data_IF_254137234986
#
_entry.id   IF_254137234986
#
_cell.length_a   1.000
_cell.length_b   1.000
_cell.length_c   1.000
_cell.angle_alpha   90.00
_cell.angle_beta   90.00
_cell.angle_gamma   90.00
#
_symmetry.space_group_name_H-M   'P 1'
#
loop_
_entity.id
_entity.type
_entity.pdbx_description
1 polymer ?
#
# COMPACT_ATOMS: atom_id res chain seq x y z
N UNK A 1 0.63 18.18 12.40
CA UNK A 1 0.85 18.29 11.34
C UNK A 1 2.53 19.71 11.13
N UNK A 2 3.09 19.02 10.31
CA UNK A 2 3.86 19.96 10.34
C UNK A 2 3.62 21.06 9.50
N UNK A 3 3.93 22.15 10.04
CA UNK A 3 3.72 23.58 8.79
C UNK A 3 5.54 23.92 8.73
N UNK A 4 5.49 24.44 7.54
CA UNK A 4 6.87 25.05 6.92
C UNK A 4 7.31 25.43 5.93
N UNK A 5 8.07 26.18 4.96
CA UNK A 5 8.20 26.42 4.03
C UNK A 5 9.09 25.09 2.76
N UNK A 6 9.23 24.96 1.54
CA UNK A 6 9.43 23.89 0.82
C UNK A 6 11.05 23.56 1.32
N UNK A 7 12.02 24.57 2.13
CA UNK A 7 12.97 24.33 2.40
C UNK A 7 13.08 23.78 3.88
N UNK A 8 12.23 23.84 4.88
CA UNK A 8 11.95 22.96 6.06
C UNK A 8 11.71 22.11 5.81
N UNK A 9 10.98 21.66 4.81
CA UNK A 9 10.75 20.28 4.35
C UNK A 9 11.34 19.29 3.79
N UNK A 10 12.61 20.00 2.92
CA UNK A 10 13.47 19.43 2.42
C UNK A 10 15.23 19.27 3.58
N UNK A 11 15.08 20.23 4.30
CA UNK A 11 15.94 20.24 5.44
C UNK A 11 15.09 19.16 6.68
N UNK A 12 13.94 18.92 7.05
CA UNK A 12 13.64 17.81 7.75
C UNK A 12 13.67 16.69 7.00
N UNK A 13 13.59 16.37 5.51
CA UNK A 13 13.98 15.59 4.87
C UNK A 13 15.36 15.19 5.11
N UNK A 14 16.30 15.75 5.05
CA UNK A 14 18.25 15.68 4.98
C UNK A 14 18.21 15.47 6.13
N UNK A 15 17.72 15.47 7.32
CA UNK A 15 17.78 15.37 8.60
C UNK A 15 17.11 13.89 8.57
N UNK A 16 15.74 13.44 8.29
CA UNK A 16 15.72 12.55 8.48
C UNK A 16 16.30 11.22 7.67
N UNK A 17 17.26 11.64 6.44
CA UNK A 17 18.03 11.20 5.93
C UNK A 17 19.04 10.59 6.38
N UNK A 18 19.96 11.44 7.66
CA UNK A 18 20.79 11.00 8.08
C UNK A 18 20.50 10.19 9.39
N UNK A 19 19.46 10.54 10.47
CA UNK A 19 19.09 10.19 11.08
C UNK A 19 18.98 8.40 11.14
N UNK A 20 19.45 7.09 11.79
CA UNK A 20 19.01 6.01 12.01
C UNK A 20 18.12 5.35 12.52
N UNK A 21 16.60 5.76 12.16
CA UNK A 21 15.82 5.19 12.89
C UNK A 21 15.34 4.09 13.44
N UNK A 22 15.01 3.24 14.05
CA UNK A 22 15.05 1.74 14.02
C UNK A 22 13.63 1.46 13.86
N UNK A 23 12.72 2.78 13.85
CA UNK A 23 11.28 2.60 13.72
C UNK A 23 10.65 3.92 13.46
N UNK A 24 9.89 3.83 12.05
CA UNK A 24 9.22 5.04 11.81
C UNK A 24 7.78 4.82 11.02
N UNK A 25 7.09 5.46 11.66
CA UNK A 25 5.92 5.93 11.65
C UNK A 25 5.20 7.21 10.38
N UNK A 26 4.84 7.26 9.40
CA UNK A 26 4.74 8.67 8.76
C UNK A 26 3.52 8.61 8.51
N UNK A 27 2.64 9.74 9.19
CA UNK A 27 1.29 10.15 8.56
C UNK A 27 1.56 11.91 7.95
N UNK A 28 0.95 11.77 6.60
CA UNK A 28 1.00 13.12 5.94
C UNK A 28 -0.64 13.71 6.52
N UNK A 29 -0.78 15.40 6.10
CA UNK A 29 -1.40 15.86 6.42
C UNK A 29 -2.85 15.88 5.27
N UNK A 30 -2.53 15.80 4.41
CA UNK A 30 -3.29 15.30 3.08
C UNK A 30 -2.48 14.55 2.15
N UNK A 31 -3.66 13.87 0.84
CA UNK A 31 -3.26 13.48 0.05
C UNK A 31 -1.89 13.46 -0.55
N UNK A 32 -2.23 14.63 -1.39
CA UNK A 32 -1.06 15.74 -2.07
C UNK A 32 0.10 15.57 -1.82
N UNK A 33 0.18 15.74 -0.51
CA UNK A 33 1.97 16.28 0.30
C UNK A 33 2.51 15.10 0.38
N UNK A 34 1.65 13.36 0.68
CA UNK A 34 1.94 12.37 0.49
C UNK A 34 2.20 12.00 -0.76
N UNK A 35 1.53 11.97 -1.92
CA UNK A 35 2.00 11.42 -3.33
C UNK A 35 2.96 12.65 -4.00
N UNK A 36 3.27 13.90 -3.39
CA UNK A 36 4.60 14.19 -3.64
C UNK A 36 5.80 13.69 -3.35
N UNK A 37 5.60 13.07 -1.69
CA UNK A 37 6.78 12.88 -0.94
C UNK A 37 7.21 11.50 -1.38
N UNK A 38 6.44 10.63 -1.38
CA UNK A 38 6.09 9.22 -1.00
C UNK A 38 5.97 8.91 -2.15
N UNK A 39 7.01 8.64 -3.00
CA UNK A 39 7.57 8.29 -4.46
C UNK A 39 8.77 7.35 -4.23
N UNK A 40 8.75 6.33 -5.09
CA UNK A 40 9.97 4.92 -4.93
C UNK A 40 11.20 5.88 -4.48
N UNK A 41 11.77 6.56 -4.77
CA UNK A 41 12.83 6.92 -4.28
C UNK A 41 13.03 7.30 -2.51
N UNK A 42 12.35 8.22 -2.30
CA UNK A 42 11.92 8.02 -0.98
C UNK A 42 11.99 7.04 0.30
N UNK A 43 10.75 6.08 -0.32
CA UNK A 43 10.51 4.71 -0.48
C UNK A 43 11.51 3.77 -0.05
N UNK A 44 12.45 3.58 -1.27
CA UNK A 44 13.10 2.62 -0.96
C UNK A 44 14.81 3.27 0.11
N UNK A 45 15.07 4.66 0.13
CA UNK A 45 15.70 4.91 1.31
C UNK A 45 15.81 5.22 2.40
N UNK A 46 14.09 5.46 2.98
CA UNK A 46 13.47 5.14 4.50
C UNK A 46 13.36 4.06 5.22
N UNK A 47 13.74 2.47 3.94
CA UNK A 47 13.39 0.94 4.09
C UNK A 47 14.66 0.27 4.46
N UNK A 48 15.55 1.09 3.97
CA UNK A 48 17.30 0.91 3.99
C UNK A 48 17.37 1.05 5.22
N UNK A 49 16.89 2.31 6.18
CA UNK A 49 17.88 2.87 7.23
C UNK A 49 16.55 2.38 8.30
N UNK A 50 15.63 2.13 8.06
CA UNK A 50 14.62 1.61 9.15
C UNK A 50 14.74 0.28 9.34
N UNK A 51 14.05 -0.17 10.80
CA UNK A 51 13.48 -2.12 11.08
C UNK A 51 11.69 -2.00 10.78
N UNK A 52 11.70 -0.66 11.35
CA UNK A 52 9.76 -0.84 10.89
C UNK A 52 9.46 0.34 10.51
N UNK A 53 8.68 0.65 9.54
CA UNK A 53 7.69 1.30 9.08
C UNK A 53 6.32 1.28 8.99
N UNK A 54 5.83 2.34 9.15
CA UNK A 54 4.22 2.08 9.36
C UNK A 54 4.29 3.56 8.24
N UNK A 55 3.45 3.30 6.73
CA UNK A 55 3.24 4.21 6.26
C UNK A 55 1.73 4.26 6.16
N UNK A 56 0.89 5.33 5.95
CA UNK A 56 -0.49 5.77 5.72
C UNK A 56 -0.67 5.25 4.63
N UNK A 57 -0.54 5.73 3.11
CA UNK A 57 -0.57 5.11 2.06
C UNK A 57 0.65 4.98 1.10
N UNK A 58 0.36 4.27 -0.21
CA UNK A 58 1.83 3.52 -0.67
C UNK A 58 0.96 3.79 -2.60
N UNK A 59 0.09 4.90 -2.63
CA UNK A 59 -0.37 4.74 -3.84
C UNK A 59 0.73 5.43 -5.48
N UNK A 60 1.67 6.11 -5.17
CA UNK A 60 2.57 6.23 -6.00
C UNK A 60 3.99 5.05 -5.77
N UNK A 61 4.20 3.75 -4.89
CA UNK A 61 4.93 3.27 -4.99
C UNK A 61 4.35 2.04 -5.93
N UNK A 62 5.67 2.11 -6.63
CA UNK A 62 5.49 1.03 -7.96
C UNK A 62 5.77 -0.50 -7.48
N UNK A 63 5.26 -1.22 -8.25
CA UNK A 63 5.30 -3.14 -8.12
C UNK A 63 7.03 -2.67 -8.06
N UNK A 64 8.10 -1.93 -9.00
CA UNK A 64 9.31 -2.56 -8.74
C UNK A 64 9.83 -1.98 -7.87
N UNK A 65 9.18 -0.78 -7.26
CA UNK A 65 10.04 -0.48 -6.08
C UNK A 65 9.63 -1.34 -4.74
N UNK A 66 8.91 -1.84 -4.32
CA UNK A 66 8.60 -3.23 -3.68
C UNK A 66 9.30 -3.99 -3.84
N UNK A 67 9.52 -4.62 -5.24
CA UNK A 67 9.79 -5.87 -5.55
C UNK A 67 11.98 -5.40 -4.96
N UNK A 68 12.11 -4.39 -5.75
CA UNK A 68 13.40 -4.05 -4.84
C UNK A 68 13.53 -4.27 -3.74
N UNK A 69 12.52 -3.50 -2.77
CA UNK A 69 12.95 -3.91 -1.48
C UNK A 69 12.81 -5.33 -0.77
N UNK A 70 11.64 -6.16 -1.56
CA UNK A 70 11.83 -7.29 -1.00
C UNK A 70 13.07 -7.86 -1.98
N UNK A 71 13.99 -7.71 -2.59
CA UNK A 71 15.58 -8.58 -3.00
C UNK A 71 16.49 -8.03 -1.87
N UNK A 72 16.48 -7.03 -2.00
CA UNK A 72 17.47 -5.95 -1.47
C UNK A 72 17.54 -7.04 0.62
N UNK A 73 16.11 -6.94 0.76
CA UNK A 73 15.86 -7.57 1.91
C UNK A 73 16.85 -9.15 1.81
N UNK A 74 15.77 -9.69 1.18
CA UNK A 74 16.04 -11.43 0.89
C UNK A 74 18.04 -11.33 0.58
N UNK A 75 18.50 -10.52 1.14
CA UNK A 75 20.10 -10.49 0.47
C UNK A 75 20.70 -10.09 1.32
N UNK A 76 19.89 -10.12 2.58
CA UNK A 76 20.23 -9.05 3.94
C UNK A 76 21.14 -7.95 3.86
N UNK A 77 21.04 -7.24 2.85
CA UNK A 77 21.33 -5.69 2.90
C UNK A 77 20.29 -4.75 3.82
N UNK A 78 19.00 -5.07 4.00
CA UNK A 78 18.26 -4.30 5.02
C UNK A 78 17.82 -4.53 6.42
N UNK A 79 17.81 -3.72 7.38
CA UNK A 79 17.78 -3.87 8.76
C UNK A 79 16.24 -4.35 8.79
N UNK A 80 15.56 -4.44 7.64
CA UNK A 80 13.90 -3.98 7.61
C UNK A 80 13.44 -5.71 8.01
N UNK A 81 12.33 -4.99 9.47
CA UNK A 81 11.87 -6.68 9.55
C UNK A 81 10.45 -6.35 9.36
N UNK A 82 9.53 -5.25 9.33
CA UNK A 82 8.22 -5.15 9.15
C UNK A 82 8.00 -3.81 8.42
N UNK A 83 7.47 -4.18 7.48
CA UNK A 83 6.47 -2.89 6.94
C UNK A 83 4.68 -2.96 7.30
N UNK A 84 4.26 -2.12 7.39
CA UNK A 84 2.83 -1.59 8.06
C UNK A 84 2.22 -0.95 6.94
N UNK A 85 1.12 -1.01 5.84
CA UNK A 85 0.49 -0.14 5.29
C UNK A 85 -1.26 0.15 5.23
N UNK A 86 -1.29 0.94 5.87
CA UNK A 86 -2.88 1.39 6.28
C UNK A 86 -4.08 1.94 5.80
N UNK A 87 -3.59 2.01 4.58
CA UNK A 87 -4.92 2.61 4.05
C UNK A 87 -5.08 2.00 2.53
N UNK A 88 -3.62 2.50 1.75
CA UNK A 88 -4.03 2.43 0.51
C UNK A 88 -2.68 1.75 -0.32
N UNK A 89 -2.75 0.73 -1.12
CA UNK A 89 -1.84 0.08 -2.67
C UNK A 89 -2.86 0.18 -3.36
N UNK A 90 -1.99 0.69 -4.91
CA UNK A 90 -3.35 0.36 -5.69
C UNK A 90 -3.13 -1.47 -5.83
N UNK A 91 -4.52 -1.70 -6.47
CA UNK A 91 -4.54 -3.17 -6.27
C UNK A 91 -3.62 -3.68 -7.69
N UNK A 92 -3.60 -3.22 -8.55
CA UNK A 92 -2.39 -3.41 -10.28
C UNK A 92 -1.49 -3.49 -9.37
N UNK A 93 -0.67 -2.84 -8.89
CA UNK A 93 0.69 -3.01 -8.08
C UNK A 93 1.14 -3.85 -7.39
N UNK A 94 0.16 -4.53 -6.75
CA UNK A 94 0.26 -5.52 -5.66
C UNK A 94 -0.05 -6.62 -6.31
N UNK A 95 -0.80 -6.70 -7.15
CA UNK A 95 -1.08 -7.76 -7.79
C UNK A 95 0.65 -7.85 -9.30
N UNK A 96 0.91 -6.83 -9.30
CA UNK A 96 2.51 -6.66 -10.67
C UNK A 96 3.41 -7.37 -9.71
N UNK A 97 3.73 -6.56 -8.28
CA UNK A 97 4.24 -7.01 -7.50
C UNK A 97 4.73 -8.36 -6.97
N UNK A 98 3.21 -8.80 -6.75
CA UNK A 98 3.24 -10.30 -6.43
C UNK A 98 3.94 -11.55 -7.72
N UNK A 99 3.15 -11.26 -9.06
CA UNK A 99 3.85 -11.53 -10.49
C UNK A 99 5.18 -11.50 -9.98
N UNK A 100 6.28 -10.46 -9.83
CA UNK A 100 7.39 -10.33 -9.78
C UNK A 100 8.02 -11.12 -8.61
N UNK A 101 7.76 -11.82 -7.39
CA UNK A 101 7.68 -12.49 -6.49
C UNK A 101 7.14 -13.70 -6.63
N UNK A 102 6.67 -14.64 -8.10
CA UNK A 102 6.33 -15.63 -8.65
C UNK A 102 5.00 -16.55 -7.62
N UNK A 103 4.01 -15.20 -7.21
CA UNK A 103 3.04 -15.17 -6.60
C UNK A 103 1.71 -15.12 -7.29
N UNK A 104 1.06 -15.84 -8.04
CA UNK A 104 -0.21 -15.43 -8.74
C UNK A 104 -1.18 -15.60 -8.47
N UNK A 105 -1.79 -14.22 -8.89
CA UNK A 105 -3.46 -14.43 -8.73
C UNK A 105 -4.55 -14.95 -9.87
N UNK A 106 -5.75 -15.58 -9.44
CA UNK A 106 -6.00 -16.35 -10.21
C UNK A 106 -7.39 -16.60 -9.76
N UNK A 107 -8.39 -16.59 -10.49
CA UNK A 107 -9.67 -16.92 -9.68
C UNK A 107 -10.15 -16.54 -8.60
N UNK A 108 -9.96 -15.17 -7.91
CA UNK A 108 -9.72 -15.11 -5.94
C UNK A 108 -8.78 -15.34 -5.43
N UNK A 109 -7.95 -15.80 -6.00
CA UNK A 109 -6.67 -16.68 -4.95
C UNK A 109 -5.64 -16.55 -5.56
N UNK A 110 -4.55 -16.55 -4.44
CA UNK A 110 -3.03 -16.62 -4.51
C UNK A 110 -2.82 -17.74 -4.50
N UNK A 111 -1.40 -17.95 -5.12
CA UNK A 111 -0.60 -19.34 -5.53
C UNK A 111 0.74 -18.66 -5.40
N UNK A 112 1.28 -19.80 -4.49
CA UNK A 112 2.78 -19.71 -4.74
C UNK A 112 3.57 -20.99 -5.02
N UNK A 113 4.30 -21.03 -5.86
CA UNK A 113 5.06 -22.19 -6.26
C UNK A 113 6.06 -22.35 -5.55
N UNK A 114 6.06 -21.57 -4.70
CA UNK A 114 7.62 -21.00 -3.53
C UNK A 114 6.87 -21.00 -2.01
N UNK A 115 8.02 -22.63 -1.51
CA UNK A 115 7.48 -23.17 0.11
C UNK A 115 8.47 -22.04 0.94
N UNK A 116 9.24 -21.21 0.36
CA UNK A 116 9.55 -20.31 1.56
C UNK A 116 8.92 -18.87 1.88
N UNK A 117 7.62 -18.53 1.20
CA UNK A 117 6.57 -17.39 1.38
C UNK A 117 5.32 -18.00 2.09
N UNK A 118 5.04 -17.63 2.72
CA UNK A 118 3.88 -17.87 3.56
C UNK A 118 2.79 -16.08 2.91
N UNK A 119 1.50 -16.78 2.96
CA UNK A 119 0.10 -15.36 2.33
C UNK A 119 -0.70 -15.55 3.48
N UNK A 120 -0.72 -14.83 4.77
CA UNK A 120 -1.78 -14.54 5.32
C UNK A 120 -3.01 -13.70 5.55
N UNK A 121 -4.50 -13.94 5.35
CA UNK A 121 -5.57 -12.94 5.15
C UNK A 121 -5.83 -12.77 6.75
N UNK A 122 -5.83 -11.70 6.65
CA UNK A 122 -6.20 -11.08 8.16
C UNK A 122 -7.96 -10.99 8.07
N UNK A 123 -8.56 -10.85 9.05
CA UNK A 123 -10.01 -10.78 9.26
C UNK A 123 -10.47 -9.88 10.30
N UNK A 124 -11.63 -9.29 10.22
CA UNK A 124 -12.53 -8.92 11.34
C UNK A 124 -13.78 -8.95 10.41
N UNK A 125 -14.87 -9.37 10.88
CA UNK A 125 -16.01 -9.64 10.76
C UNK A 125 -16.61 -9.81 9.65
N UNK A 126 -15.88 -10.51 9.26
CA UNK A 126 -16.02 -11.62 7.94
C UNK A 126 -15.46 -10.38 6.50
N UNK A 127 -14.92 -9.49 6.89
CA UNK A 127 -13.63 -8.44 5.87
C UNK A 127 -12.81 -8.75 5.98
N UNK A 128 -12.35 -9.20 4.98
CA UNK A 128 -10.47 -9.20 4.76
C UNK A 128 -10.10 -7.32 5.22
N UNK A 129 -9.20 -7.49 6.61
CA UNK A 129 -8.61 -6.56 7.04
C UNK A 129 -7.07 -6.15 6.35
N UNK A 130 -6.68 -7.06 5.89
CA UNK A 130 -5.35 -6.91 5.49
C UNK A 130 -4.52 -8.31 5.38
N UNK A 131 -3.53 -8.21 3.80
CA UNK A 131 -3.14 -9.43 3.32
C UNK A 131 -1.65 -9.03 3.80
N UNK A 132 -0.90 -10.35 4.70
CA UNK A 132 0.31 -10.56 5.17
C UNK A 132 1.01 -11.06 4.34
N UNK A 133 2.32 -10.83 3.69
CA UNK A 133 3.62 -11.71 3.30
C UNK A 133 4.36 -12.16 4.76
N UNK A 134 4.50 -13.03 4.71
CA UNK A 134 5.76 -13.80 5.82
C UNK A 134 6.32 -14.61 4.87
N UNK A 135 7.72 -14.42 4.49
CA UNK A 135 9.12 -14.77 4.14
C UNK A 135 9.97 -15.42 5.39
N UNK A 136 9.33 -15.67 6.49
CA UNK A 136 10.30 -16.37 7.58
C UNK A 136 10.68 -15.09 8.92
N UNK A 137 11.01 -14.15 7.77
CA UNK A 137 12.26 -13.27 8.32
C UNK A 137 11.45 -11.84 8.21
N UNK A 138 10.76 -11.56 7.03
CA UNK A 138 9.87 -10.17 6.72
C UNK A 138 8.56 -10.44 6.85
N UNK A 139 7.65 -9.42 6.95
CA UNK A 139 6.13 -9.00 6.82
C UNK A 139 6.11 -7.61 6.67
N UNK A 140 5.16 -8.07 5.40
CA UNK A 140 4.45 -7.04 4.44
C UNK A 140 2.78 -7.41 4.72
N UNK A 141 2.33 -6.16 5.82
CA UNK A 141 1.08 -6.36 5.99
C UNK A 141 0.42 -4.73 5.21
N UNK A 142 -0.12 -5.43 4.70
CA UNK A 142 -0.97 -4.41 3.33
C UNK A 142 -2.46 -4.44 4.07
N UNK A 143 -2.72 -3.54 5.04
CA UNK A 143 -4.00 -3.41 5.76
C UNK A 143 -4.95 -2.30 4.96
N UNK A 144 -6.39 -3.04 4.77
CA UNK A 144 -7.42 -2.21 4.11
C UNK A 144 -6.93 -2.10 2.54
N UNK A 145 -5.74 -3.78 1.88
CA UNK A 145 -6.22 -3.49 0.77
C UNK A 145 -7.14 -3.60 -0.26
N UNK A 146 -7.81 -4.96 0.59
CA UNK A 146 -9.65 -5.20 0.36
C UNK A 146 -10.54 -4.13 1.10
N UNK A 147 -10.38 -3.13 0.57
CA UNK A 147 -11.90 -2.31 0.97
C UNK A 147 -12.61 -2.37 -0.88
N UNK A 148 -13.84 -3.24 0.14
CA UNK A 148 -14.68 -3.44 -0.95
C UNK A 148 -14.27 -5.10 -1.48
N UNK A 149 -13.32 -5.93 -1.13
CA UNK A 149 -13.16 -7.66 -1.01
C UNK A 149 -14.23 -8.39 -0.35
N UNK A 150 -14.41 -9.20 -1.21
CA UNK A 150 -15.60 -10.11 -0.27
C UNK A 150 -14.72 -11.67 -0.09
N UNK A 151 -14.58 -12.55 0.70
CA UNK A 151 -13.68 -13.66 1.31
C UNK A 151 -14.60 -14.63 1.30
N UNK A 152 -15.07 -15.35 0.32
CA UNK A 152 -16.40 -16.65 0.41
C UNK A 152 -15.41 -17.70 0.91
N UNK A 153 -15.59 -18.27 2.05
CA UNK A 153 -15.14 -19.01 2.95
C UNK A 153 -15.42 -20.73 2.62
N UNK A 154 -16.68 -20.86 1.50
CA UNK A 154 -16.51 -22.46 1.14
C UNK A 154 -15.55 -22.17 0.17
N UNK A 155 -15.49 -21.25 -0.80
CA UNK A 155 -15.29 -21.21 -2.02
C UNK A 155 -13.55 -20.90 -2.12
N UNK A 156 -13.15 -20.56 -0.42
CA UNK A 156 -11.54 -20.10 -0.63
C UNK A 156 -11.59 -18.15 -1.22
N UNK A 157 -12.55 -18.17 -2.63
CA UNK A 157 -11.81 -16.74 -3.30
C UNK A 157 -12.22 -15.32 -2.85
N UNK A 158 -11.77 -14.93 -3.30
CA UNK A 158 -11.75 -13.37 -3.23
C UNK A 158 -12.25 -12.84 -4.17
N UNK A 159 -13.50 -11.74 -4.12
CA UNK A 159 -14.13 -11.19 -5.03
C UNK A 159 -14.03 -9.72 -4.12
N UNK A 160 -14.06 -8.92 -5.28
CA UNK A 160 -13.94 -7.53 -5.41
C UNK A 160 -15.63 -7.07 -5.72
N UNK A 161 -16.36 -6.13 -5.08
CA UNK A 161 -17.37 -6.04 -5.25
C UNK A 161 -17.55 -4.85 -6.34
N UNK A 162 -17.64 -4.86 -7.83
CA UNK A 162 -17.97 -3.64 -8.50
C UNK A 162 -18.60 -2.10 -7.54
N UNK A 163 -17.55 -1.57 -7.27
CA UNK A 163 -18.12 -0.70 -5.91
C UNK A 163 -18.76 -0.53 -5.21
N UNK A 164 -18.94 -0.24 -3.63
CA UNK A 164 -19.90 -0.05 -2.53
C UNK A 164 -20.27 0.54 -3.22
N UNK A 165 -22.01 0.27 -2.29
CA UNK A 165 -23.04 1.28 -3.21
C UNK A 165 -22.33 2.55 -2.54
N UNK A 166 -21.75 2.68 -1.41
CA UNK A 166 -20.91 4.34 -1.42
C UNK A 166 -20.79 4.69 -2.99
N UNK A 167 -19.62 4.31 -3.23
CA UNK A 167 -18.45 4.86 -4.28
C UNK A 167 -19.91 4.76 -5.21
N UNK A 168 -21.03 3.87 -6.10
CA UNK A 168 -22.23 4.21 -6.99
C UNK A 168 -23.04 5.35 -6.53
N UNK A 169 -23.46 5.33 -5.21
CA UNK A 169 -23.96 6.64 -5.24
C UNK A 169 -22.83 7.94 -5.19
N UNK A 170 -21.91 8.13 -4.77
CA UNK A 170 -20.70 9.03 -4.89
C UNK A 170 -21.09 9.40 -6.61
N UNK A 171 -20.70 7.72 -7.14
CA UNK A 171 -20.34 8.68 -8.71
C UNK A 171 -21.44 9.05 -9.24
N UNK A 172 -22.68 8.41 -9.10
CA UNK A 172 -24.02 9.07 -9.70
C UNK A 172 -23.92 10.74 -9.17
N UNK A 173 -23.62 10.43 -7.84
CA UNK A 173 -24.10 12.53 -7.22
C UNK A 173 -23.11 13.10 -8.19
N UNK A 174 -21.73 12.48 -8.46
CA UNK A 174 -20.91 13.32 -9.15
C UNK A 174 -21.06 13.60 -10.73
N UNK A 175 -21.49 12.67 -11.43
CA UNK A 175 -22.33 12.63 -12.66
C UNK A 175 -23.28 13.99 -12.86
N UNK A 176 -24.48 13.80 -11.52
CA UNK A 176 -25.71 14.84 -11.66
C UNK A 176 -25.15 16.36 -11.37
N UNK A 177 -23.84 16.34 -10.83
CA UNK A 177 -23.24 17.34 -10.19
C UNK A 177 -22.64 18.07 -11.82
N UNK A 178 -21.81 17.44 -12.47
CA UNK A 178 -21.01 17.79 -13.57
C UNK A 178 -21.91 18.12 -14.82
N UNK A 179 -23.25 17.45 -14.97
CA UNK A 179 -24.11 17.73 -15.63
C UNK A 179 -25.05 18.76 -15.56
N UNK A 180 -25.58 19.32 -14.48
CA UNK A 180 -25.97 20.53 -13.87
C UNK A 180 -25.10 21.30 -14.18
N UNK A 181 -23.96 21.50 -14.22
CA UNK A 181 -22.64 22.92 -14.47
C UNK A 181 -22.68 22.82 -16.04
N UNK A 182 -22.58 22.38 -16.84
CA UNK A 182 -22.46 22.13 -18.55
C UNK A 182 -24.23 22.72 -19.19
N UNK A 183 -24.96 22.82 -17.90
CA UNK A 183 -26.80 23.28 -18.82
C UNK A 183 -26.21 24.47 -18.30
N UNK A 184 -25.51 25.14 -17.10
CA UNK A 184 -25.57 26.36 -16.61
C UNK A 184 -24.46 27.19 -17.49
N UNK A 185 -23.30 26.26 -18.39
CA UNK A 185 -22.89 27.56 -18.88
C UNK A 185 -22.45 27.43 -20.66
N UNK A 186 -24.08 26.67 -20.94
CA UNK A 186 -24.81 27.15 -21.91
C UNK A 186 -25.48 28.06 -21.96
#
# INVERSE_FOLDING_TARGET
KLTGSHDFHREVYMQIKEFKFKDLSLNFANHEMENEILVDSYFLNIVRSCRFVCLSRMDNISAEALHQLYQDWKIGVLKLRTIHCFFHVKKETIILFFRLIEINFRNGRFFSNREDIELFVSRSEGRINSLIIFDGLLMMDFIYFYRNAFFDRETGRISWSKHSDREKRWLEELKTKLTKIEIEME
#
